data_IF_224994074063
#
_entry.id   IF_224994074063
#
_cell.length_a   1.000
_cell.length_b   1.000
_cell.length_c   1.000
_cell.angle_alpha   90.00
_cell.angle_beta   90.00
_cell.angle_gamma   90.00
#
_symmetry.space_group_name_H-M   'P 1'
#
loop_
_entity.id
_entity.type
_entity.pdbx_description
1 polymer ?
#
# COMPACT_ATOMS: atom_id res chain seq x y z
N UNK A 1 0.73 -6.65 -0.01
CA UNK A 1 1.21 -4.94 -0.24
C UNK A 1 -0.04 -4.16 0.41
N UNK A 2 1.04 -3.31 1.07
CA UNK A 2 0.00 -2.21 1.71
C UNK A 2 0.23 -0.90 0.80
N UNK A 3 -0.59 0.31 0.54
CA UNK A 3 -0.24 1.56 0.27
C UNK A 3 -0.40 2.49 1.51
N UNK A 4 0.44 3.13 1.78
CA UNK A 4 0.96 3.71 2.35
C UNK A 4 0.49 5.40 2.51
N UNK A 5 -0.29 6.21 2.87
CA UNK A 5 -0.67 7.28 2.66
C UNK A 5 -0.05 8.37 3.53
N UNK A 6 -0.14 9.83 3.66
CA UNK A 6 0.01 10.11 4.99
C UNK A 6 1.52 10.11 5.55
N UNK A 7 2.74 10.09 4.72
CA UNK A 7 4.38 9.97 5.58
C UNK A 7 3.86 8.50 6.36
N UNK A 8 2.73 7.42 5.90
CA UNK A 8 3.24 6.60 6.94
C UNK A 8 2.22 6.55 7.90
N UNK A 9 1.89 7.22 8.09
CA UNK A 9 0.17 7.23 9.04
C UNK A 9 -1.04 6.80 8.27
N UNK A 10 -1.52 6.42 7.29
CA UNK A 10 -2.76 6.46 6.94
C UNK A 10 -2.44 4.72 5.74
N UNK A 11 -3.16 4.10 5.36
CA UNK A 11 -3.43 2.75 4.96
C UNK A 11 -4.70 3.10 4.25
N UNK A 12 -4.71 3.37 3.38
CA UNK A 12 -6.29 3.25 3.00
C UNK A 12 -7.00 2.10 2.32
N UNK A 13 -5.80 0.93 1.91
CA UNK A 13 -5.70 -0.04 0.83
C UNK A 13 -4.80 -0.91 0.96
N UNK A 14 -4.71 -2.43 1.32
CA UNK A 14 -3.53 -3.29 1.23
C UNK A 14 -4.24 -4.38 0.39
N UNK A 15 -3.41 -4.92 -0.12
CA UNK A 15 -3.63 -6.39 -1.32
C UNK A 15 -2.83 -7.53 -0.72
N UNK A 16 -3.73 -8.29 -0.85
CA UNK A 16 -3.16 -9.53 -0.56
C UNK A 16 -2.58 -10.44 -1.91
N UNK A 17 -1.68 -10.92 -2.20
CA UNK A 17 -1.32 -11.34 -2.98
C UNK A 17 -1.03 -13.04 -2.70
N UNK A 18 -1.73 -14.06 -3.35
CA UNK A 18 -1.52 -15.32 -3.39
C UNK A 18 -0.85 -16.01 -4.09
N UNK A 19 -0.25 -17.07 -4.35
CA UNK A 19 0.24 -17.67 -4.77
C UNK A 19 0.53 -18.16 -6.56
N UNK A 20 -0.91 -18.76 -6.51
CA UNK A 20 -1.91 -18.91 -7.71
C UNK A 20 -2.72 -17.96 -8.01
N UNK A 21 -3.82 -17.41 -7.25
CA UNK A 21 -4.70 -17.04 -8.12
C UNK A 21 -4.71 -15.55 -7.65
N UNK A 22 -3.45 -14.68 -7.68
CA UNK A 22 -3.46 -13.38 -8.33
C UNK A 22 -3.60 -12.75 -6.91
N UNK A 23 -3.71 -11.26 -7.37
CA UNK A 23 -3.70 -10.29 -6.39
C UNK A 23 -5.15 -9.81 -5.95
N UNK A 24 -5.41 -9.93 -4.93
CA UNK A 24 -6.75 -9.06 -4.03
C UNK A 24 -6.38 -8.15 -3.48
N UNK A 25 -7.38 -7.05 -3.96
CA UNK A 25 -7.03 -5.40 -2.89
C UNK A 25 -8.80 -5.33 -1.98
N UNK A 26 -8.12 -5.06 -0.74
CA UNK A 26 -9.49 -4.70 0.07
C UNK A 26 -8.84 -3.17 0.63
N UNK A 27 -10.07 -2.95 1.21
CA UNK A 27 -10.08 -1.69 1.89
C UNK A 27 -10.76 -2.10 3.22
N UNK A 28 -10.81 -1.68 4.74
CA UNK A 28 -11.14 -1.76 5.90
C UNK A 28 -11.58 -0.43 6.20
N UNK A 29 -12.41 -0.19 7.10
CA UNK A 29 -12.72 0.71 8.38
C UNK A 29 -11.30 1.18 9.00
N UNK A 30 -10.59 0.46 9.12
CA UNK A 30 -9.33 0.20 10.38
C UNK A 30 -8.27 -0.12 9.57
N UNK A 31 -7.67 -0.37 8.57
CA UNK A 31 -6.86 -1.15 7.82
C UNK A 31 -5.67 -0.86 9.00
N UNK A 32 -5.15 -0.31 9.95
CA UNK A 32 -3.54 -0.61 10.46
C UNK A 32 -3.86 -1.72 11.51
N UNK A 33 -5.48 -1.80 12.13
CA UNK A 33 -5.49 -2.97 13.14
C UNK A 33 -5.85 -3.95 12.23
N UNK A 34 -6.22 -4.10 11.48
CA UNK A 34 -6.88 -5.46 10.40
C UNK A 34 -5.09 -5.75 9.77
N UNK A 35 -4.44 -4.86 9.40
CA UNK A 35 -2.79 -5.84 9.31
C UNK A 35 -2.18 -5.98 10.44
N UNK A 36 -2.37 -6.07 11.53
CA UNK A 36 -2.01 -5.48 12.74
C UNK A 36 -2.43 -7.31 13.05
N UNK A 37 -3.33 -7.34 13.05
CA UNK A 37 -4.55 -9.00 13.37
C UNK A 37 -3.62 -10.09 11.92
N UNK A 38 -3.88 -9.83 10.92
CA UNK A 38 -3.66 -10.76 9.36
C UNK A 38 -1.24 -11.22 10.01
N UNK A 39 -0.98 -9.48 11.17
CA UNK A 39 0.46 -10.10 10.93
C UNK A 39 0.79 -11.31 12.31
N UNK A 40 -0.57 -11.89 12.69
CA UNK A 40 -0.22 -12.87 13.84
C UNK A 40 -0.14 -14.49 12.92
N UNK A 41 -0.73 -14.54 11.33
CA UNK A 41 -0.93 -15.80 10.48
C UNK A 41 0.11 -15.40 9.59
N UNK A 42 0.65 -14.50 9.75
CA UNK A 42 1.46 -14.14 7.96
C UNK A 42 2.83 -13.16 8.80
N UNK A 43 4.02 -14.21 8.36
CA UNK A 43 5.94 -13.73 8.50
C UNK A 43 5.90 -12.30 8.56
N UNK A 44 6.22 -11.17 9.28
CA UNK A 44 6.52 -10.38 9.06
C UNK A 44 7.16 -9.37 8.09
N UNK A 45 8.48 -10.51 7.21
CA UNK A 45 8.66 -10.27 6.28
C UNK A 45 8.38 -10.07 4.75
N UNK A 46 7.11 -10.95 4.55
CA UNK A 46 5.86 -10.79 3.74
C UNK A 46 5.02 -9.29 3.67
N UNK A 47 5.22 -8.58 4.74
CA UNK A 47 4.53 -7.67 4.54
C UNK A 47 4.88 -6.25 4.35
N UNK A 48 5.53 -6.44 2.64
CA UNK A 48 6.08 -5.52 2.08
C UNK A 48 5.09 -4.12 1.63
N UNK A 49 5.97 -3.31 2.03
CA UNK A 49 5.46 -1.85 1.48
C UNK A 49 5.34 -1.93 -0.08
N UNK A 50 4.34 -1.22 -1.15
CA UNK A 50 3.93 -1.72 -2.25
C UNK A 50 5.40 -0.43 -2.52
N UNK A 51 6.09 -0.90 -4.04
CA UNK A 51 6.88 0.33 -4.15
C UNK A 51 6.57 1.06 -5.46
N UNK A 52 5.05 0.75 -5.86
CA UNK A 52 4.40 1.12 -6.85
C UNK A 52 4.08 2.44 -6.60
N UNK A 53 3.80 2.44 -5.14
CA UNK A 53 3.20 3.58 -4.50
C UNK A 53 3.92 4.87 -4.33
N UNK A 54 4.98 4.58 -3.81
CA UNK A 54 5.99 5.79 -4.41
C UNK A 54 6.11 6.53 -6.07
N UNK A 55 6.39 5.44 -6.78
CA UNK A 55 6.56 5.69 -8.60
C UNK A 55 5.34 6.59 -8.96
N UNK A 56 3.78 6.23 -8.16
CA UNK A 56 2.46 6.95 -8.77
C UNK A 56 2.51 8.70 -7.89
N UNK A 57 3.53 8.65 -6.54
CA UNK A 57 3.33 9.97 -5.73
C UNK A 57 4.43 10.45 -6.79
N UNK A 58 5.80 9.90 -6.91
CA UNK A 58 6.89 10.98 -8.22
C UNK A 58 6.29 10.93 -9.16
N UNK A 59 5.86 10.43 -10.22
CA UNK A 59 4.64 10.90 -11.14
C UNK A 59 3.99 11.67 -11.37
N UNK A 60 2.98 11.61 -10.06
CA UNK A 60 2.28 12.66 -9.44
C UNK A 60 2.85 13.94 -9.42
N UNK A 61 4.02 14.25 -8.38
CA UNK A 61 4.61 15.06 -8.02
C UNK A 61 5.81 15.69 -10.27
N UNK A 62 5.83 15.12 -10.49
CA UNK A 62 6.54 15.23 -11.82
C UNK A 62 5.73 15.66 -12.71
N UNK A 63 4.17 15.53 -12.84
CA UNK A 63 3.05 15.84 -13.46
C UNK A 63 2.79 17.24 -13.09
N UNK A 64 2.66 17.88 -11.23
CA UNK A 64 2.43 19.26 -10.90
C UNK A 64 3.60 19.87 -11.50
N UNK A 65 4.88 19.88 -11.29
CA UNK A 65 6.14 20.67 -11.64
C UNK A 65 5.91 20.65 -13.03
N UNK A 66 5.66 20.18 -13.78
CA UNK A 66 5.41 19.93 -15.35
C UNK A 66 4.70 21.36 -16.23
N UNK A 67 3.08 21.48 -15.29
CA UNK A 67 2.43 22.17 -15.31
C UNK A 67 2.60 23.60 -15.06
N UNK A 68 3.72 23.99 -14.27
CA UNK A 68 4.47 25.56 -14.27
C UNK A 68 5.26 26.18 -14.57
N UNK A 69 5.79 25.32 -15.45
CA UNK A 69 7.14 25.94 -16.42
C UNK A 69 6.23 26.54 -17.89
#
# INVERSE_FOLDING_TARGET
MASVNFKGKWIPRFAIVTKQNGRFTFSTRNNKVTLRAVNKYIESNRLVKSLSFFQVIARGLKRLFRIKS
#
